data_IF_124163461988
#
_entry.id   IF_124163461988
#
_cell.length_a   1.000
_cell.length_b   1.000
_cell.length_c   1.000
_cell.angle_alpha   90.00
_cell.angle_beta   90.00
_cell.angle_gamma   90.00
#
_symmetry.space_group_name_H-M   'P 1'
#
loop_
_entity.id
_entity.type
_entity.pdbx_description
1 polymer ?
#
# COMPACT_ATOMS: atom_id res chain seq x y z
N UNK A 1 6.29 8.47 20.78
CA UNK A 1 5.43 9.01 20.54
C UNK A 1 4.92 7.55 19.62
N UNK A 2 4.11 7.10 19.57
CA UNK A 2 3.03 5.62 19.74
C UNK A 2 3.63 4.63 18.89
N UNK A 3 3.55 4.83 17.33
CA UNK A 3 4.26 3.98 16.75
C UNK A 3 5.39 3.41 16.24
N UNK A 4 6.87 4.45 16.76
CA UNK A 4 8.34 3.83 17.33
C UNK A 4 8.03 3.09 18.37
N UNK A 5 6.73 3.18 19.47
CA UNK A 5 6.96 2.45 20.85
C UNK A 5 6.41 1.12 20.27
N UNK A 6 5.05 1.03 19.65
CA UNK A 6 4.87 -0.22 18.86
C UNK A 6 5.96 -1.13 18.36
N UNK A 7 6.34 -0.41 17.55
CA UNK A 7 7.36 -1.02 16.79
C UNK A 7 8.73 -1.83 17.28
N UNK A 8 8.96 -1.28 18.50
CA UNK A 8 9.86 -1.69 19.06
C UNK A 8 9.36 -2.82 20.08
N UNK A 9 8.06 -2.52 20.85
CA UNK A 9 7.47 -3.61 21.20
C UNK A 9 7.13 -5.08 20.04
N UNK A 10 6.79 -4.88 19.12
CA UNK A 10 6.47 -5.50 18.14
C UNK A 10 7.57 -6.53 18.06
N UNK A 11 8.59 -5.96 17.53
CA UNK A 11 10.05 -6.66 17.61
C UNK A 11 10.96 -7.41 18.30
N UNK A 12 10.18 -6.82 19.89
CA UNK A 12 10.95 -7.96 20.85
C UNK A 12 10.01 -8.25 21.46
N UNK A 13 8.51 -8.94 21.37
CA UNK A 13 7.60 -9.90 21.38
C UNK A 13 7.20 -10.64 20.39
N UNK A 14 7.56 -10.13 19.26
CA UNK A 14 6.54 -10.75 17.60
C UNK A 14 5.14 -10.86 17.84
N UNK A 15 4.76 -9.75 18.90
CA UNK A 15 3.12 -9.48 18.57
C UNK A 15 2.70 -8.76 17.08
N UNK A 16 1.54 -8.80 16.84
CA UNK A 16 0.95 -8.38 15.53
C UNK A 16 0.23 -7.73 15.85
N UNK A 17 -0.10 -6.33 16.39
CA UNK A 17 -0.91 -5.54 16.33
C UNK A 17 -1.90 -5.35 15.71
N UNK A 18 -3.23 -5.22 15.52
CA UNK A 18 -4.41 -4.24 15.03
C UNK A 18 -4.17 -2.83 15.36
N UNK A 19 -4.01 -2.21 14.37
CA UNK A 19 -3.77 -0.42 14.87
C UNK A 19 -5.23 -0.26 14.16
N UNK A 20 -5.71 0.45 15.12
CA UNK A 20 -7.41 0.81 15.14
C UNK A 20 -7.05 2.44 15.45
N UNK A 21 -7.46 3.12 14.24
CA UNK A 21 -6.99 4.62 14.24
C UNK A 21 -8.71 5.14 14.13
N UNK A 22 -9.23 5.94 15.08
CA UNK A 22 -10.32 7.04 15.11
C UNK A 22 -9.93 8.43 15.25
N UNK A 23 -10.46 8.95 14.13
CA UNK A 23 -10.53 10.13 14.20
C UNK A 23 -10.86 11.34 12.68
N UNK A 24 -11.02 12.61 12.64
CA UNK A 24 -11.47 13.03 11.47
C UNK A 24 -10.37 12.67 10.32
N UNK A 25 -10.59 12.44 9.11
CA UNK A 25 -10.02 12.21 7.86
C UNK A 25 -10.59 12.92 6.60
N UNK A 26 -9.61 12.95 5.82
CA UNK A 26 -9.83 13.37 4.21
C UNK A 26 -8.64 12.49 3.50
N UNK A 27 -9.23 13.16 2.12
CA UNK A 27 -8.04 12.65 0.95
C UNK A 27 -6.28 13.11 1.46
N UNK A 28 -6.24 14.09 2.30
CA UNK A 28 -4.94 13.89 2.34
C UNK A 28 -4.07 13.65 3.43
N UNK A 29 -5.20 13.35 4.69
CA UNK A 29 -4.36 12.40 5.73
C UNK A 29 -5.15 12.35 7.20
N UNK A 30 -4.83 12.60 8.47
CA UNK A 30 -5.78 12.52 9.83
C UNK A 30 -5.58 13.69 10.34
N UNK A 31 -6.72 14.24 11.03
CA UNK A 31 -6.82 15.17 11.99
C UNK A 31 -6.93 14.72 13.06
N UNK A 32 -6.35 15.25 14.04
CA UNK A 32 -6.04 14.70 15.45
C UNK A 32 -6.86 16.07 16.60
N UNK A 33 -7.64 15.48 17.56
CA UNK A 33 -8.26 16.44 18.46
C UNK A 33 -7.58 17.93 19.10
N UNK A 34 -5.69 17.73 19.13
CA UNK A 34 -4.97 18.90 19.49
C UNK A 34 -5.41 19.83 18.24
N UNK A 35 -5.96 19.61 17.16
CA UNK A 35 -5.58 20.40 16.17
C UNK A 35 -4.25 20.16 15.59
N UNK A 36 -3.55 19.64 15.53
CA UNK A 36 -2.63 18.73 14.42
C UNK A 36 -3.24 17.67 13.60
N UNK A 37 -2.12 17.84 12.37
CA UNK A 37 -2.64 17.16 10.99
C UNK A 37 -1.25 16.29 10.58
N UNK A 38 -1.89 14.95 10.42
CA UNK A 38 -0.74 13.94 10.17
C UNK A 38 -0.93 13.58 8.25
N UNK A 39 -0.11 13.90 7.66
CA UNK A 39 -0.44 13.27 5.74
C UNK A 39 -0.30 12.12 5.87
N UNK A 40 -1.06 11.66 4.68
CA UNK A 40 -0.51 10.56 3.94
C UNK A 40 0.89 10.08 4.27
N UNK A 41 1.41 10.68 3.15
CA UNK A 41 3.33 10.87 3.30
C UNK A 41 3.93 10.71 4.91
N UNK A 42 3.65 11.68 5.88
CA UNK A 42 3.97 11.09 7.29
C UNK A 42 3.74 10.05 7.74
N UNK A 43 2.69 9.26 7.99
CA UNK A 43 1.88 8.27 8.07
C UNK A 43 3.29 7.04 7.38
N UNK A 44 3.46 7.01 6.22
CA UNK A 44 4.00 6.02 5.38
C UNK A 44 5.47 5.31 6.27
N UNK A 45 6.13 6.13 6.38
CA UNK A 45 7.24 5.72 6.93
C UNK A 45 7.27 5.04 8.02
N UNK A 46 6.16 5.46 9.44
CA UNK A 46 6.03 5.11 10.45
C UNK A 46 5.44 3.62 10.46
N UNK A 47 4.22 3.78 9.37
CA UNK A 47 3.86 2.33 9.40
C UNK A 47 4.58 1.19 8.95
N UNK A 48 5.24 1.58 7.41
CA UNK A 48 6.41 0.86 7.10
C UNK A 48 7.48 0.03 7.79
N UNK A 49 7.59 0.84 8.87
CA UNK A 49 8.63 0.41 9.95
C UNK A 49 8.08 -0.92 10.56
N UNK A 50 6.56 -0.38 11.38
CA UNK A 50 5.49 -1.24 12.47
C UNK A 50 5.41 -2.60 11.20
N UNK A 51 4.65 -2.46 9.87
CA UNK A 51 4.99 -3.16 8.93
C UNK A 51 5.70 -4.25 8.86
N UNK A 52 7.46 -4.24 8.56
CA UNK A 52 8.45 -4.56 8.66
C UNK A 52 8.74 -5.01 10.09
N UNK A 53 8.30 -4.86 11.35
CA UNK A 53 8.62 -5.31 13.01
C UNK A 53 7.25 -6.81 13.15
N UNK A 54 6.59 -6.37 11.75
CA UNK A 54 4.95 -7.32 12.52
C UNK A 54 5.56 -8.69 11.13
N UNK A 55 6.51 -8.54 10.53
CA UNK A 55 6.64 -9.39 9.55
C UNK A 55 5.67 -9.33 8.11
N UNK A 56 5.17 -8.26 8.01
CA UNK A 56 4.39 -7.97 7.00
C UNK A 56 3.07 -8.81 7.39
N UNK A 57 2.25 -8.51 8.37
CA UNK A 57 1.18 -8.68 8.96
C UNK A 57 0.12 -7.94 9.61
N UNK A 58 0.56 -6.67 9.38
CA UNK A 58 0.10 -5.41 9.63
C UNK A 58 -1.50 -5.09 9.26
N UNK A 59 -2.07 -4.89 10.31
CA UNK A 59 -4.17 -4.98 9.94
C UNK A 59 -3.80 -3.12 10.44
N UNK A 60 -4.21 -2.12 9.30
CA UNK A 60 -4.85 -1.07 9.87
C UNK A 60 -6.17 -0.88 9.22
N UNK A 61 -6.65 -0.38 10.40
CA UNK A 61 -8.00 0.25 10.70
C UNK A 61 -8.20 1.59 10.87
N UNK A 62 -8.87 2.03 9.93
CA UNK A 62 -9.04 3.66 10.02
C UNK A 62 -10.47 3.67 9.78
N UNK A 63 -10.84 4.50 11.32
CA UNK A 63 -12.69 4.81 11.60
C UNK A 63 -12.06 6.67 11.08
N UNK A 64 -12.06 6.49 9.74
CA UNK A 64 -12.36 8.47 9.51
C UNK A 64 -12.60 8.20 8.17
N UNK A 65 -13.57 9.54 7.94
CA UNK A 65 -14.16 10.04 6.52
C UNK A 65 -12.75 9.53 5.25
N UNK A 66 -12.78 9.06 4.41
CA UNK A 66 -12.07 8.60 3.34
C UNK A 66 -10.99 7.67 3.91
N UNK A 67 -11.02 7.61 4.87
CA UNK A 67 -9.48 6.15 5.43
C UNK A 67 -9.32 5.33 4.29
N UNK A 68 -9.94 4.89 3.23
CA UNK A 68 -9.04 4.05 2.52
C UNK A 68 -7.99 5.25 1.36
N UNK A 69 -7.93 6.60 1.70
CA UNK A 69 -7.35 7.41 0.88
C UNK A 69 -5.62 7.14 0.80
N UNK A 70 -5.63 6.32 1.90
CA UNK A 70 -3.92 5.89 2.54
C UNK A 70 -3.36 4.85 1.27
N UNK A 71 -4.47 4.54 0.59
CA UNK A 71 -3.93 3.85 -0.90
C UNK A 71 -3.40 4.16 -1.60
N UNK A 72 -3.61 5.51 -1.83
CA UNK A 72 -3.59 6.33 -2.86
C UNK A 72 -1.72 6.89 -2.79
N UNK A 73 -1.51 6.95 -1.76
CA UNK A 73 -0.10 7.52 -0.97
C UNK A 73 1.06 6.72 -1.40
N UNK A 74 0.58 5.03 -1.02
CA UNK A 74 1.01 4.09 -1.59
C UNK A 74 2.04 4.19 -2.86
N UNK A 75 3.04 4.23 -2.98
CA UNK A 75 3.77 3.97 -4.35
C UNK A 75 4.44 2.95 -4.01
N UNK A 76 4.46 2.07 -5.20
CA UNK A 76 5.19 0.51 -5.42
C UNK A 76 6.76 0.48 -5.16
N UNK A 77 7.16 1.71 -5.28
CA UNK A 77 8.63 1.92 -5.43
C UNK A 77 9.25 1.42 -3.78
N UNK A 78 8.55 1.51 -2.93
CA UNK A 78 8.90 1.60 -1.60
C UNK A 78 8.64 -0.04 -1.20
N UNK A 79 9.25 -0.64 0.32
CA UNK A 79 7.79 -1.57 1.19
C UNK A 79 6.53 -1.22 1.55
N UNK A 80 5.37 -2.10 1.38
CA UNK A 80 4.64 -2.00 1.82
C UNK A 80 4.12 -1.36 3.32
N UNK A 81 3.52 -0.02 3.68
CA UNK A 81 3.38 -0.09 4.95
C UNK A 81 2.34 -0.51 5.50
N UNK A 82 1.55 -1.52 5.20
CA UNK A 82 0.30 -2.88 5.63
C UNK A 82 0.49 -3.83 4.74
N UNK A 83 -0.14 -5.12 5.49
CA UNK A 83 -0.79 -6.04 4.88
C UNK A 83 -2.50 -5.87 4.52
N UNK A 84 -2.78 -5.53 5.01
CA UNK A 84 -4.39 -4.93 4.69
C UNK A 84 -4.98 -3.76 5.59
N UNK A 85 -5.78 -3.00 4.89
CA UNK A 85 -6.54 -1.86 5.44
C UNK A 85 -8.25 -1.53 5.43
N UNK A 86 -8.74 -1.73 6.17
CA UNK A 86 -9.67 -1.62 6.77
C UNK A 86 -10.50 0.00 6.69
N UNK A 87 -10.87 0.69 6.11
CA UNK A 87 -11.64 1.91 6.35
C UNK A 87 -13.25 2.33 5.54
N UNK A 88 -13.63 3.06 5.56
CA UNK A 88 -15.05 3.55 4.94
C UNK A 88 -14.29 4.41 3.78
N UNK A 89 -15.07 4.08 2.78
CA UNK A 89 -14.87 4.80 1.24
C UNK A 89 -15.52 6.15 1.19
N UNK A 90 -16.18 6.88 2.04
CA UNK A 90 -17.11 8.07 1.76
C UNK A 90 -17.32 8.39 3.96
N UNK A 91 -18.19 9.87 3.43
CA UNK A 91 -18.55 10.29 5.03
C UNK A 91 -19.17 8.86 5.70
N UNK A 92 -19.33 8.29 6.82
CA UNK A 92 -20.19 7.78 7.84
C UNK A 92 -20.67 8.51 9.10
N UNK A 93 -21.77 7.81 9.42
CA UNK A 93 -22.34 8.82 10.62
C UNK A 93 -21.62 7.79 12.04
N UNK A 94 -21.56 8.28 13.29
CA UNK A 94 -21.02 7.43 14.07
C UNK A 94 -21.40 6.48 14.57
N UNK A 95 -23.05 5.86 14.33
CA UNK A 95 -23.58 5.17 14.80
C UNK A 95 -23.36 3.72 13.91
N UNK A 96 -23.09 4.01 12.15
CA UNK A 96 -22.61 3.31 11.71
C UNK A 96 -21.32 2.68 11.63
N UNK A 97 -20.50 3.45 12.13
CA UNK A 97 -18.91 3.32 12.32
C UNK A 97 -18.69 2.26 13.78
N UNK A 98 -19.93 2.76 14.87
CA UNK A 98 -19.96 2.13 16.09
C UNK A 98 -20.66 0.26 15.42
N UNK A 99 -21.26 0.39 14.95
CA UNK A 99 -22.23 -0.97 14.35
C UNK A 99 -20.93 -1.65 13.68
N UNK A 100 -20.51 -1.32 12.85
CA UNK A 100 -19.73 -1.98 12.09
C UNK A 100 -18.48 -2.25 12.74
N UNK A 101 -17.62 -1.62 13.40
CA UNK A 101 -16.83 -2.12 14.50
C UNK A 101 -17.03 -2.85 15.52
N UNK A 102 -18.30 -3.07 15.49
CA UNK A 102 -18.81 -3.72 16.60
C UNK A 102 -18.76 -5.63 15.97
N UNK A 103 -19.64 -5.41 14.76
CA UNK A 103 -19.85 -6.66 14.03
C UNK A 103 -18.15 -7.44 13.69
N UNK A 104 -17.20 -6.25 13.42
CA UNK A 104 -16.05 -6.64 13.10
C UNK A 104 -15.19 -7.58 14.11
N UNK A 105 -14.96 -7.16 15.54
CA UNK A 105 -13.98 -7.24 16.33
C UNK A 105 -14.51 -8.41 16.93
N UNK A 106 -16.09 -8.31 17.60
CA UNK A 106 -16.92 -9.89 17.73
C UNK A 106 -16.68 -10.92 16.93
N UNK A 107 -16.78 -10.58 15.29
CA UNK A 107 -16.28 -12.05 14.31
C UNK A 107 -14.82 -12.17 14.58
N UNK A 108 -14.02 -11.23 14.85
CA UNK A 108 -12.22 -11.55 14.45
C UNK A 108 -11.97 -11.91 15.81
N UNK A 109 -12.68 -12.03 16.88
CA UNK A 109 -12.47 -12.67 17.94
C UNK A 109 -13.02 -13.93 18.18
N UNK A 110 -14.16 -13.90 17.54
CA UNK A 110 -14.25 -15.86 17.93
C UNK A 110 -13.47 -16.47 16.82
N UNK A 111 -13.63 -15.93 15.72
CA UNK A 111 -13.56 -16.37 14.51
C UNK A 111 -11.91 -16.99 14.11
N UNK A 112 -11.37 -15.93 14.82
CA UNK A 112 -9.61 -15.27 14.01
C UNK A 112 -9.67 -15.11 12.56
N UNK A 113 -10.37 -14.79 11.68
CA UNK A 113 -10.52 -14.65 10.42
C UNK A 113 -10.85 -13.33 10.30
N UNK A 114 -9.59 -12.63 9.65
CA UNK A 114 -10.14 -10.87 9.25
C UNK A 114 -11.57 -10.68 7.60
N UNK A 115 -10.98 -12.03 7.52
CA UNK A 115 -11.99 -12.22 5.94
C UNK A 115 -13.60 -11.88 6.85
N UNK A 116 -14.00 -13.09 7.36
CA UNK A 116 -15.33 -13.57 8.23
C UNK A 116 -15.70 -12.09 8.50
N UNK A 117 -14.63 -11.64 9.38
CA UNK A 117 -14.49 -10.42 9.79
C UNK A 117 -15.29 -9.21 9.44
N UNK A 118 -14.32 -8.81 8.14
CA UNK A 118 -14.88 -7.93 7.40
C UNK A 118 -16.15 -8.07 6.31
N UNK A 119 -16.81 -9.56 6.18
CA UNK A 119 -17.89 -9.99 5.54
C UNK A 119 -18.89 -9.25 6.94
N UNK A 120 -19.06 -9.55 8.23
CA UNK A 120 -19.82 -9.20 9.26
C UNK A 120 -19.72 -8.14 9.41
N UNK A 121 -19.17 -7.08 9.16
CA UNK A 121 -18.59 -5.59 8.73
C UNK A 121 -19.37 -4.94 7.80
N UNK A 122 -19.21 -5.63 6.55
CA UNK A 122 -20.21 -5.30 5.49
C UNK A 122 -21.74 -5.53 5.32
N UNK A 123 -21.59 -6.80 6.02
CA UNK A 123 -23.62 -7.09 6.51
C UNK A 123 -24.25 -5.95 7.30
N UNK A 124 -23.32 -5.39 8.70
CA UNK A 124 -24.17 -4.68 9.33
C UNK A 124 -24.12 -3.39 8.83
N UNK A 125 -23.17 -3.01 7.66
CA UNK A 125 -23.49 -1.44 7.03
C UNK A 125 -22.40 -1.71 5.64
N UNK A 126 -23.35 -2.44 4.98
CA UNK A 126 -23.23 -2.53 3.34
C UNK A 126 -23.19 -1.34 3.04
N UNK A 127 -22.05 -1.24 1.61
CA UNK A 127 -21.18 -0.23 0.75
C UNK A 127 -20.71 0.95 1.42
N UNK A 128 -20.17 0.76 2.57
CA UNK A 128 -19.91 1.80 3.55
C UNK A 128 -18.06 1.16 3.81
N UNK A 129 -17.84 0.07 3.84
CA UNK A 129 -16.30 -0.36 4.27
C UNK A 129 -15.73 -1.21 2.95
N UNK A 130 -14.67 -0.69 2.80
CA UNK A 130 -13.53 -1.58 1.62
C UNK A 130 -12.71 -2.25 2.93
N UNK A 131 -11.86 -3.64 2.67
CA UNK A 131 -10.57 -4.61 2.97
C UNK A 131 -9.76 -4.14 1.55
N UNK A 132 -8.85 -4.00 1.75
CA UNK A 132 -7.22 -3.69 0.39
C UNK A 132 -6.51 -4.40 0.98
N UNK A 133 -6.16 -5.55 0.62
CA UNK A 133 -5.13 -6.30 1.05
C UNK A 133 -4.06 -5.92 -0.18
N UNK A 134 -2.58 -5.85 0.52
CA UNK A 134 -1.07 -5.17 -0.27
C UNK A 134 -1.30 -6.01 -1.51
N UNK A 135 -1.35 -7.33 -1.59
CA UNK A 135 -1.71 -8.06 -3.12
C UNK A 135 -2.48 -7.13 -3.84
N UNK A 136 -3.70 -6.74 -3.68
CA UNK A 136 -4.82 -6.42 -4.27
C UNK A 136 -3.60 -4.80 -4.98
N UNK A 137 -3.64 -4.22 -3.67
CA UNK A 137 -3.04 -2.74 -3.73
C UNK A 137 -1.84 -2.58 -5.23
N UNK A 138 -0.83 -3.81 -4.98
CA UNK A 138 -0.14 -4.14 -5.83
C UNK A 138 -0.22 -4.33 -7.13
N UNK A 139 -1.29 -4.99 -7.22
CA UNK A 139 -2.07 -5.30 -8.50
C UNK A 139 -2.66 -4.26 -9.42
N UNK A 140 -3.37 -3.28 -8.66
CA UNK A 140 -4.21 -2.42 -9.06
C UNK A 140 -3.27 -1.44 -9.72
N UNK A 141 -2.30 -0.73 -8.47
CA UNK A 141 -1.27 -0.12 -9.13
C UNK A 141 -0.60 -0.36 -10.40
N UNK A 142 0.27 -1.61 -10.33
CA UNK A 142 0.84 -1.77 -11.53
C UNK A 142 0.29 -2.53 -12.91
N UNK A 143 -1.11 -2.90 -12.81
CA UNK A 143 -1.89 -2.74 -13.55
C UNK A 143 -1.88 -1.51 -14.44
N UNK A 144 -2.36 -0.47 -13.27
CA UNK A 144 -2.00 1.09 -14.24
C UNK A 144 -1.38 1.34 -14.51
N UNK A 145 -0.10 0.73 -13.85
CA UNK A 145 1.06 1.62 -14.80
C UNK A 145 1.58 0.95 -15.91
N UNK A 146 0.99 -0.33 -16.08
CA UNK A 146 1.03 -0.76 -17.82
C UNK A 146 0.43 -0.14 -18.41
N UNK A 147 -0.80 0.02 -18.32
CA UNK A 147 -1.69 0.58 -19.14
C UNK A 147 -1.62 2.21 -19.67
N UNK A 148 -1.06 2.62 -18.76
CA UNK A 148 -0.55 4.06 -19.01
C UNK A 148 1.04 4.46 -19.43
N UNK A 149 1.58 3.72 -18.82
CA UNK A 149 3.41 4.18 -18.83
C UNK A 149 3.84 3.15 -19.90
N UNK A 150 3.45 2.01 -20.05
CA UNK A 150 3.90 0.78 -20.98
C UNK A 150 3.17 0.87 -22.73
N UNK A 151 2.75 2.15 -22.78
CA UNK A 151 2.50 2.21 -24.30
C UNK A 151 3.43 2.37 -24.70
N UNK A 152 3.71 2.35 -26.39
CA UNK A 152 5.02 2.96 -27.16
C UNK A 152 5.31 4.41 -27.22
N UNK A 153 3.60 5.43 -27.04
CA UNK A 153 4.54 6.75 -26.62
C UNK A 153 4.63 6.55 -25.14
N UNK A 154 4.12 6.21 -24.55
CA UNK A 154 4.40 6.39 -23.14
C UNK A 154 6.28 6.17 -22.62
N UNK A 155 6.57 5.07 -23.24
CA UNK A 155 8.35 4.52 -23.23
C UNK A 155 8.68 5.09 -24.04
N UNK A 156 8.35 5.77 -24.77
CA UNK A 156 9.05 7.24 -25.52
C UNK A 156 9.47 8.42 -25.31
N UNK A 157 8.22 8.78 -24.82
CA UNK A 157 8.35 10.27 -24.00
C UNK A 157 9.26 9.67 -22.71
N UNK A 158 9.23 8.84 -22.20
CA UNK A 158 10.46 8.78 -21.08
C UNK A 158 11.82 8.69 -21.43
N UNK A 159 12.05 7.69 -22.60
CA UNK A 159 13.19 7.72 -23.31
C UNK A 159 13.58 9.14 -24.05
N UNK A 160 12.72 10.13 -24.52
CA UNK A 160 13.41 11.48 -24.37
C UNK A 160 13.91 12.14 -22.67
N UNK A 161 13.15 11.99 -21.90
CA UNK A 161 13.45 12.52 -20.98
C UNK A 161 14.72 11.94 -20.05
N UNK A 162 15.18 10.31 -20.58
CA UNK A 162 16.20 9.93 -20.04
C UNK A 162 17.55 10.18 -21.24
N UNK A 163 16.98 10.55 -22.41
CA UNK A 163 18.36 11.06 -22.88
C UNK A 163 18.46 12.71 -22.86
N UNK A 164 18.09 13.57 -22.54
CA UNK A 164 18.08 14.67 -22.23
C UNK A 164 18.38 15.04 -20.81
N UNK A 165 18.25 14.12 -20.19
CA UNK A 165 18.81 14.36 -18.79
C UNK A 165 20.02 12.59 -18.77
N UNK A 166 20.97 12.62 -19.23
CA UNK A 166 22.08 11.37 -18.82
C UNK A 166 22.37 11.32 -17.28
N UNK A 167 22.89 10.60 -16.97
CA UNK A 167 23.78 10.58 -15.62
C UNK A 167 25.03 11.25 -15.65
N UNK A 168 25.23 11.83 -14.34
CA UNK A 168 26.79 12.87 -14.17
C UNK A 168 27.61 12.44 -14.41
N UNK A 169 27.98 10.80 -14.51
CA UNK A 169 28.85 10.51 -14.99
C UNK A 169 29.13 9.60 -15.81
N UNK A 170 27.64 9.74 -17.13
CA UNK A 170 27.94 8.77 -18.06
C UNK A 170 28.90 9.68 -19.30
N UNK A 171 29.63 8.63 -19.51
CA UNK A 171 30.86 9.44 -20.72
C UNK A 171 30.57 8.04 -21.66
N UNK A 172 29.52 8.71 -22.76
CA UNK A 172 29.88 7.58 -24.22
C UNK A 172 28.75 8.82 -25.27
N UNK A 173 28.54 8.38 -26.36
CA UNK A 173 27.46 8.97 -27.18
C UNK A 173 26.39 9.38 -26.66
N UNK A 174 25.79 10.21 -27.15
CA UNK A 174 24.50 10.37 -27.01
C UNK A 174 23.44 9.05 -27.51
N UNK A 175 22.76 8.98 -26.43
CA UNK A 175 21.57 7.36 -26.45
C UNK A 175 20.43 7.68 -27.33
N UNK A 176 19.71 7.40 -28.41
CA UNK A 176 18.66 7.80 -28.46
C UNK A 176 17.49 6.95 -28.06
N UNK A 177 16.36 8.29 -27.93
CA UNK A 177 14.98 7.98 -27.01
C UNK A 177 14.41 6.80 -27.21
N UNK A 178 14.38 6.10 -28.70
CA UNK A 178 14.33 5.31 -29.01
C UNK A 178 14.76 3.76 -28.43
N UNK A 179 16.29 3.71 -28.38
CA UNK A 179 17.03 2.57 -27.26
C UNK A 179 16.14 2.62 -25.69
N UNK A 180 15.96 3.75 -25.39
CA UNK A 180 15.68 3.46 -23.98
C UNK A 180 14.02 2.94 -24.11
N UNK A 181 13.29 3.61 -24.80
CA UNK A 181 12.08 3.06 -24.74
C UNK A 181 11.87 1.67 -25.14
N UNK A 182 13.01 1.04 -26.48
CA UNK A 182 12.87 -0.34 -26.10
C UNK A 182 13.55 -1.08 -24.82
N UNK A 183 14.66 -0.61 -24.63
CA UNK A 183 15.28 -0.93 -23.13
C UNK A 183 14.07 -0.54 -22.09
N UNK A 184 13.30 -0.32 -21.95
CA UNK A 184 12.24 -0.08 -20.83
C UNK A 184 11.02 -1.32 -21.08
N UNK A 185 10.93 -1.41 -22.18
CA UNK A 185 10.01 -3.09 -22.48
C UNK A 185 10.51 -3.81 -22.19
N UNK A 186 12.04 -4.20 -22.50
CA UNK A 186 12.30 -5.52 -22.39
C UNK A 186 12.95 -5.92 -20.56
N UNK A 187 12.98 -4.71 -20.43
CA UNK A 187 13.20 -4.81 -18.62
C UNK A 187 11.62 -4.93 -17.77
N UNK A 188 10.98 -4.28 -18.12
CA UNK A 188 9.79 -3.96 -18.06
C UNK A 188 9.08 -5.21 -16.71
N UNK A 189 9.46 -6.66 -17.37
CA UNK A 189 9.46 -7.88 -16.52
C UNK A 189 9.88 -7.87 -14.93
N UNK A 190 11.46 -7.48 -15.28
CA UNK A 190 12.43 -7.36 -14.19
C UNK A 190 12.33 -6.22 -13.07
N UNK A 191 11.61 -5.26 -13.98
CA UNK A 191 10.99 -3.91 -12.96
C UNK A 191 10.03 -4.48 -12.05
N UNK A 192 8.81 -5.43 -12.83
CA UNK A 192 7.92 -5.79 -12.15
C UNK A 192 8.40 -6.69 -10.84
N UNK A 193 9.49 -7.67 -10.95
CA UNK A 193 9.79 -8.90 -10.14
C UNK A 193 10.60 -7.94 -9.10
N UNK A 194 11.49 -6.68 -9.03
CA UNK A 194 11.72 -6.13 -8.29
C UNK A 194 11.32 -5.38 -7.56
N UNK A 195 10.38 -4.53 -8.14
CA UNK A 195 9.06 -3.64 -7.42
C UNK A 195 8.16 -4.68 -6.49
N UNK A 196 7.89 -5.66 -7.10
CA UNK A 196 7.21 -6.58 -6.17
C UNK A 196 8.26 -7.47 -4.95
N UNK A 197 9.47 -8.07 -5.11
CA UNK A 197 10.34 -8.31 -3.88
C UNK A 197 10.33 -7.17 -3.27
N UNK A 198 10.94 -5.94 -3.40
CA UNK A 198 10.91 -5.10 -2.34
C UNK A 198 9.60 -4.16 -1.35
N UNK A 199 8.43 -4.37 -2.39
CA UNK A 199 7.16 -4.02 -1.82
C UNK A 199 6.50 -4.82 -0.84
N UNK A 200 7.24 -6.51 -0.72
CA UNK A 200 6.42 -7.56 -0.03
C UNK A 200 7.62 -8.00 0.76
N UNK A 201 9.38 -7.44 1.03
CA UNK A 201 9.52 -7.58 2.00
C UNK A 201 10.86 -8.83 1.85
N UNK A 202 10.33 -9.12 0.51
CA UNK A 202 11.31 -10.22 0.08
C UNK A 202 13.30 -10.28 0.95
N UNK A 203 13.13 -9.24 0.82
CA UNK A 203 14.96 -9.11 0.58
C UNK A 203 15.14 -9.33 2.55
N UNK A 204 13.66 -8.94 3.02
CA UNK A 204 14.13 -9.21 4.70
C UNK A 204 13.43 -10.04 5.19
N UNK A 205 12.22 -11.46 4.40
CA UNK A 205 11.68 -12.24 5.00
C UNK A 205 11.87 -13.19 2.98
N UNK A 206 12.58 -13.58 3.29
CA UNK A 206 13.09 -14.61 1.87
C UNK A 206 11.69 -15.62 1.70
N UNK A 207 11.27 -16.12 2.62
CA UNK A 207 9.63 -16.75 3.20
C UNK A 207 8.50 -16.02 1.85
N UNK A 208 8.91 -14.75 1.91
CA UNK A 208 7.28 -13.61 1.42
C UNK A 208 7.35 -13.81 -0.31
N UNK A 209 8.25 -14.87 -0.83
CA UNK A 209 8.59 -14.80 -2.38
C UNK A 209 7.29 -15.79 -2.93
N UNK A 210 6.99 -16.72 -1.95
CA UNK A 210 5.27 -17.56 -2.05
C UNK A 210 4.38 -17.39 -1.44
N UNK A 211 4.59 -16.45 -0.25
CA UNK A 211 3.45 -16.23 0.75
C UNK A 211 2.50 -15.53 -0.43
N UNK A 212 2.83 -13.70 -1.30
CA UNK A 212 1.94 -13.04 -2.36
C UNK A 212 1.61 -13.32 -3.72
N UNK A 213 0.56 -14.10 -3.63
CA UNK A 213 0.42 -14.26 -5.16
C UNK A 213 -0.23 -12.57 -5.58
N UNK A 214 1.19 -12.37 -6.80
CA UNK A 214 0.70 -11.41 -7.73
C UNK A 214 0.81 -11.75 -9.07
N UNK A 215 0.46 -11.07 -10.39
CA UNK A 215 0.37 -11.33 -11.76
C UNK A 215 1.19 -10.67 -12.97
N UNK A 216 2.48 -10.98 -12.92
CA UNK A 216 2.90 -10.09 -14.52
C UNK A 216 1.75 -10.43 -15.48
N UNK A 217 1.08 -9.43 -16.31
CA UNK A 217 0.72 -9.76 -17.74
C UNK A 217 1.60 -8.47 -18.80
N UNK A 218 1.80 -9.32 -19.83
CA UNK A 218 2.84 -8.55 -20.54
C UNK A 218 1.71 -7.42 -21.14
N UNK A 219 1.62 -6.12 -21.39
CA UNK A 219 1.10 -5.05 -22.18
C UNK A 219 1.16 -5.35 -23.26
N UNK A 220 -0.11 -5.26 -24.13
CA UNK A 220 -0.15 -5.59 -25.59
C UNK A 220 -0.26 -4.56 -26.38
#
# INVERSE_FOLDING_TARGET
MLLPELTAAASTTGDVPVLHIECHGNDDGLAFADGSFATWADLKGPLTSLNIATGMNLLVVVSACDGSALTYALGLLDRAPLHGLIGPTRAVAPEDLMRAYLALYETLMRTRSARVAVDAMRLATPDTFVYRAAQWLFQHVWDHYQATQETPKARLERGRRMAANPPADYVGPPVQPEVFAQLLAEKNREFFDDYRRKFFLCDLFPEHETRFTVRYEAPE
#
